data_IF_895228256108
#
_entry.id   IF_895228256108
#
_cell.length_a   1.000
_cell.length_b   1.000
_cell.length_c   1.000
_cell.angle_alpha   90.00
_cell.angle_beta   90.00
_cell.angle_gamma   90.00
#
_symmetry.space_group_name_H-M   'P 1'
#
loop_
_entity.id
_entity.type
_entity.pdbx_description
1 polymer ?
#
# COMPACT_ATOMS: atom_id res chain seq x y z
N UNK A 1 -6.36 -2.42 -43.19
CA UNK A 1 -5.09 -2.84 -43.33
C UNK A 1 -4.22 -2.64 -42.45
N UNK A 2 -3.69 -3.24 -41.28
CA UNK A 2 -3.00 -2.87 -40.28
C UNK A 2 -1.97 -3.35 -40.90
N UNK A 3 -0.63 -2.22 -40.74
CA UNK A 3 0.87 -2.97 -41.66
C UNK A 3 1.54 -4.02 -40.47
N UNK A 4 1.91 -5.02 -41.05
CA UNK A 4 2.51 -5.66 -39.64
C UNK A 4 3.94 -4.99 -39.72
N UNK A 5 4.05 -3.96 -39.00
CA UNK A 5 5.02 -3.76 -38.07
C UNK A 5 5.17 -5.13 -37.08
N UNK A 6 6.58 -5.57 -37.64
CA UNK A 6 7.50 -6.51 -36.97
C UNK A 6 7.81 -6.10 -35.44
N UNK A 7 7.48 -7.49 -34.69
CA UNK A 7 7.75 -7.21 -33.32
C UNK A 7 8.88 -6.34 -32.83
N UNK A 8 9.24 -5.25 -32.52
CA UNK A 8 10.14 -4.74 -32.02
C UNK A 8 11.17 -5.37 -31.32
N UNK A 9 12.70 -5.53 -31.14
CA UNK A 9 13.65 -6.11 -30.92
C UNK A 9 13.23 -5.66 -29.41
N UNK A 10 13.06 -5.13 -28.51
CA UNK A 10 12.66 -4.98 -27.19
C UNK A 10 11.64 -5.90 -26.48
N UNK A 11 10.88 -6.22 -27.44
CA UNK A 11 9.48 -6.89 -27.04
C UNK A 11 9.99 -8.58 -27.52
N UNK A 12 10.77 -8.91 -28.11
CA UNK A 12 11.38 -10.54 -28.47
C UNK A 12 11.57 -11.11 -26.68
N UNK A 13 11.56 -12.19 -27.21
CA UNK A 13 11.36 -13.04 -25.97
C UNK A 13 12.30 -12.90 -24.79
N UNK A 14 13.43 -13.02 -25.76
CA UNK A 14 15.25 -12.52 -25.34
C UNK A 14 15.72 -11.24 -24.68
N UNK A 15 14.75 -10.17 -24.56
CA UNK A 15 14.57 -9.00 -23.84
C UNK A 15 14.73 -9.19 -22.41
N UNK A 16 15.99 -8.35 -21.62
CA UNK A 16 15.76 -8.53 -19.88
C UNK A 16 13.82 -8.40 -19.63
N UNK A 17 13.73 -8.69 -18.55
CA UNK A 17 12.26 -8.69 -18.27
C UNK A 17 11.93 -7.26 -17.46
N UNK A 18 12.99 -6.48 -17.14
CA UNK A 18 13.12 -5.07 -16.71
C UNK A 18 12.90 -4.59 -18.42
N UNK A 19 13.35 -4.25 -19.17
CA UNK A 19 13.48 -4.08 -20.19
C UNK A 19 11.72 -3.74 -20.43
N UNK A 20 11.50 -5.22 -20.87
CA UNK A 20 9.99 -5.63 -21.12
C UNK A 20 9.05 -4.62 -20.24
N UNK A 21 9.35 -4.50 -19.20
CA UNK A 21 8.65 -4.11 -18.12
C UNK A 21 8.23 -2.05 -18.37
N UNK A 22 9.49 -1.66 -18.85
CA UNK A 22 9.70 -0.51 -19.04
C UNK A 22 9.20 0.11 -20.50
N UNK A 23 9.43 -0.62 -21.60
CA UNK A 23 8.50 -0.10 -22.90
C UNK A 23 7.91 -0.38 -23.04
N UNK A 24 6.88 -1.28 -22.07
CA UNK A 24 5.22 -1.60 -22.60
C UNK A 24 4.62 -0.17 -21.66
N UNK A 25 5.10 0.87 -21.02
CA UNK A 25 4.27 1.85 -20.35
C UNK A 25 5.03 3.43 -21.33
N UNK A 26 5.62 3.22 -22.00
CA UNK A 26 5.85 4.31 -23.20
C UNK A 26 5.28 4.40 -24.19
N UNK A 27 4.78 2.71 -24.75
CA UNK A 27 4.19 2.36 -26.28
C UNK A 27 3.17 2.39 -26.05
N UNK A 28 2.07 2.13 -24.77
CA UNK A 28 0.68 1.97 -24.64
C UNK A 28 0.34 0.81 -25.09
N UNK A 29 1.43 -0.13 -24.60
CA UNK A 29 0.95 -1.98 -25.03
C UNK A 29 0.69 -2.25 -23.24
N UNK A 30 -0.41 -2.24 -23.41
CA UNK A 30 -1.07 -2.75 -21.97
C UNK A 30 -0.93 -4.33 -21.96
N UNK A 31 0.12 -5.30 -21.28
CA UNK A 31 -0.05 -6.47 -21.29
C UNK A 31 -1.64 -6.72 -20.89
N UNK A 32 -2.72 -7.59 -21.74
CA UNK A 32 -4.04 -8.36 -21.17
C UNK A 32 -3.78 -8.98 -20.24
N UNK A 33 -2.97 -9.80 -20.01
CA UNK A 33 -2.79 -10.67 -18.90
C UNK A 33 -2.66 -10.55 -17.59
N UNK A 34 -2.09 -8.75 -17.41
CA UNK A 34 -1.55 -8.51 -16.24
C UNK A 34 -3.07 -7.55 -15.65
N UNK A 35 -4.26 -7.37 -16.38
CA UNK A 35 -4.80 -7.01 -16.32
C UNK A 35 -6.48 -7.20 -16.12
N UNK A 36 -6.74 -8.27 -17.02
CA UNK A 36 -7.76 -9.07 -17.32
C UNK A 36 -7.53 -10.36 -17.00
N UNK A 37 -8.15 -11.12 -16.25
CA UNK A 37 -9.53 -10.77 -15.22
C UNK A 37 -8.53 -9.70 -14.09
N UNK A 38 -9.58 -9.11 -13.51
CA UNK A 38 -9.00 -8.09 -12.03
C UNK A 38 -8.81 -9.00 -11.22
N UNK A 39 -7.40 -8.75 -11.18
CA UNK A 39 -6.47 -9.21 -10.23
C UNK A 39 -7.15 -9.61 -8.81
N UNK A 40 -7.37 -10.40 -7.92
CA UNK A 40 -8.05 -10.81 -6.77
C UNK A 40 -6.95 -11.52 -5.86
N UNK A 41 -7.23 -11.13 -4.45
CA UNK A 41 -6.12 -11.67 -3.81
C UNK A 41 -7.01 -13.23 -3.02
N UNK A 42 -5.77 -13.70 -2.56
CA UNK A 42 -5.86 -14.90 -2.05
C UNK A 42 -6.97 -15.00 -0.74
N UNK A 43 -7.66 -16.22 -0.36
CA UNK A 43 -8.95 -16.11 0.59
C UNK A 43 -8.46 -16.15 2.09
N UNK A 44 -7.07 -16.46 1.76
CA UNK A 44 -6.57 -16.02 3.51
C UNK A 44 -6.09 -15.00 3.89
N UNK A 45 -5.53 -14.41 2.85
CA UNK A 45 -5.47 -12.79 2.45
C UNK A 45 -6.07 -12.05 3.22
N UNK A 46 -7.60 -12.49 2.59
CA UNK A 46 -8.67 -11.69 2.54
C UNK A 46 -9.53 -12.02 3.96
N UNK A 47 -9.06 -12.94 4.73
CA UNK A 47 -9.60 -13.36 5.68
C UNK A 47 -8.88 -12.19 7.05
N UNK A 48 -7.86 -12.37 6.73
CA UNK A 48 -6.98 -11.84 7.24
C UNK A 48 -6.89 -10.42 7.69
N UNK A 49 -7.14 -9.91 6.52
CA UNK A 49 -7.60 -8.41 6.14
C UNK A 49 -9.14 -7.99 6.75
N UNK A 50 -9.93 -8.78 6.67
CA UNK A 50 -10.94 -8.74 7.40
C UNK A 50 -10.83 -8.98 9.06
N UNK A 51 -10.02 -9.53 9.14
CA UNK A 51 -10.23 -9.20 10.74
C UNK A 51 -8.78 -8.17 11.48
N UNK A 52 -8.19 -7.05 10.55
CA UNK A 52 -7.72 -6.15 11.02
C UNK A 52 -8.33 -5.00 10.68
N UNK A 53 -9.11 -4.82 9.73
CA UNK A 53 -9.69 -3.86 9.41
C UNK A 53 -11.32 -3.12 10.02
N UNK A 54 -11.75 -4.63 10.88
CA UNK A 54 -12.93 -3.50 11.95
C UNK A 54 -11.88 -3.47 13.25
N UNK A 55 -11.29 -3.74 14.00
CA UNK A 55 -10.32 -2.87 15.17
C UNK A 55 -9.91 -1.09 14.55
N UNK A 56 -9.23 -1.75 13.30
CA UNK A 56 -9.18 -0.01 12.83
C UNK A 56 -10.12 0.67 12.37
N UNK A 57 -10.89 0.29 11.79
CA UNK A 57 -12.26 1.02 11.52
C UNK A 57 -13.15 2.19 12.76
N UNK A 58 -13.06 0.73 13.62
CA UNK A 58 -13.85 0.79 15.19
C UNK A 58 -12.49 2.01 15.70
N UNK A 59 -11.79 2.34 16.01
CA UNK A 59 -10.58 3.07 16.60
C UNK A 59 -10.43 4.53 15.75
N UNK A 60 -10.72 4.71 14.41
CA UNK A 60 -10.87 5.78 13.82
C UNK A 60 -12.03 6.09 14.13
N UNK A 61 -12.76 5.59 14.23
CA UNK A 61 -14.34 5.65 14.07
C UNK A 61 -15.41 6.63 15.71
N UNK A 62 -14.35 5.92 17.07
CA UNK A 62 -14.36 5.62 18.53
C UNK A 62 -13.40 6.94 19.03
N UNK A 63 -12.24 6.85 18.52
CA UNK A 63 -11.55 7.19 19.32
C UNK A 63 -10.73 8.20 18.95
N UNK A 64 -10.82 8.64 17.51
CA UNK A 64 -9.97 9.62 16.64
C UNK A 64 -10.96 11.12 16.68
N UNK A 65 -10.49 11.92 17.09
CA UNK A 65 -11.00 13.11 17.27
C UNK A 65 -10.31 13.87 16.10
N UNK A 66 -10.49 14.07 14.57
CA UNK A 66 -9.66 14.43 13.49
C UNK A 66 -9.98 16.02 13.71
N UNK A 67 -11.07 16.65 13.99
CA UNK A 67 -11.23 18.35 14.17
C UNK A 67 -10.36 18.42 15.48
N UNK A 68 -10.19 17.45 16.48
CA UNK A 68 -9.25 18.23 17.72
C UNK A 68 -7.84 18.36 17.38
N UNK A 69 -7.36 16.88 16.50
CA UNK A 69 -6.20 17.17 15.74
C UNK A 69 -5.35 18.66 14.80
N UNK A 70 -6.32 18.70 13.93
CA UNK A 70 -6.66 20.09 13.38
C UNK A 70 -6.55 21.00 14.02
N UNK A 71 -7.16 21.54 15.04
CA UNK A 71 -7.96 22.51 15.90
C UNK A 71 -6.28 22.95 16.70
N UNK A 72 -5.79 21.61 17.42
CA UNK A 72 -4.63 21.75 18.31
C UNK A 72 -3.28 21.82 17.58
N UNK A 73 -3.27 21.93 15.84
CA UNK A 73 -2.08 21.31 15.04
C UNK A 73 -1.09 19.96 15.83
N UNK A 74 -1.74 19.06 16.27
CA UNK A 74 -0.80 17.92 16.92
C UNK A 74 -1.60 16.47 17.21
N UNK A 75 -1.34 15.22 16.91
CA UNK A 75 -2.24 14.26 17.16
C UNK A 75 -1.68 14.13 18.39
N UNK A 76 -2.52 14.05 19.65
CA UNK A 76 -2.60 13.84 21.06
C UNK A 76 -2.09 12.21 21.47
N UNK A 77 -1.08 12.34 22.13
CA UNK A 77 -0.06 11.48 22.70
C UNK A 77 -1.03 9.52 22.70
N UNK A 78 -2.52 9.92 23.44
CA UNK A 78 -3.48 8.99 23.38
C UNK A 78 -3.58 7.97 22.07
N UNK A 79 -3.98 9.11 20.76
CA UNK A 79 -4.57 8.71 19.47
C UNK A 79 -2.79 7.90 19.17
N UNK A 80 -1.28 8.56 19.17
CA UNK A 80 -0.59 8.14 18.88
C UNK A 80 -0.06 6.36 19.34
N UNK A 81 -0.58 6.20 20.52
CA UNK A 81 -0.04 4.69 21.29
C UNK A 81 -1.68 3.90 21.05
N UNK A 82 -2.75 4.16 20.37
CA UNK A 82 -3.45 3.80 20.07
C UNK A 82 -3.51 3.48 18.93
N UNK A 83 -2.45 3.74 17.50
CA UNK A 83 -1.77 3.33 15.92
C UNK A 83 -0.55 2.35 16.41
N UNK A 84 -0.26 2.77 17.53
CA UNK A 84 0.89 2.15 18.26
C UNK A 84 0.73 0.44 18.14
N UNK A 85 -0.54 0.15 19.16
CA UNK A 85 -0.82 -1.05 19.87
C UNK A 85 -1.90 -1.59 18.98
N UNK A 86 -2.30 -1.04 17.91
CA UNK A 86 -2.18 -1.62 16.34
C UNK A 86 -1.74 -1.99 15.16
N UNK A 87 -0.34 -1.73 15.25
CA UNK A 87 0.76 -1.92 15.09
C UNK A 87 0.99 -0.96 13.42
N UNK A 88 -0.33 -0.05 13.07
CA UNK A 88 -0.28 0.90 12.27
C UNK A 88 1.18 1.36 11.53
N UNK A 89 2.32 1.82 12.41
CA UNK A 89 3.76 2.39 12.55
C UNK A 89 4.45 1.16 11.53
N UNK A 90 3.72 -0.35 11.66
CA UNK A 90 4.49 -1.60 10.89
C UNK A 90 4.03 -2.47 10.11
N UNK A 91 2.91 -1.71 9.19
CA UNK A 91 1.94 -2.19 8.52
C UNK A 91 3.26 -3.22 7.56
N UNK A 92 3.75 -2.94 6.57
CA UNK A 92 4.60 -3.81 5.58
C UNK A 92 5.99 -4.19 5.96
N UNK A 93 5.96 -3.94 7.29
CA UNK A 93 7.33 -4.77 7.84
C UNK A 93 7.35 -5.93 8.24
N UNK A 94 8.06 -6.97 7.49
CA UNK A 94 8.00 -8.39 7.92
C UNK A 94 7.89 -8.63 9.51
N UNK A 95 6.89 -9.72 9.84
CA UNK A 95 6.61 -10.45 11.27
C UNK A 95 7.97 -10.71 12.25
N UNK A 96 8.86 -10.71 11.43
CA UNK A 96 10.17 -11.53 11.95
C UNK A 96 10.87 -10.10 12.82
N UNK A 97 10.81 -9.34 12.13
CA UNK A 97 11.01 -7.68 12.44
C UNK A 97 9.85 -6.92 13.17
N UNK A 98 8.70 -7.58 14.01
CA UNK A 98 7.81 -7.13 14.60
C UNK A 98 7.04 -6.29 14.25
N UNK A 99 6.44 -6.22 12.90
CA UNK A 99 5.51 -5.36 12.15
C UNK A 99 4.43 -6.60 11.65
N UNK A 100 3.35 -5.91 10.71
CA UNK A 100 2.52 -7.10 10.26
C UNK A 100 2.40 -7.33 9.53
N UNK A 101 3.41 -7.39 8.36
CA UNK A 101 3.94 -8.39 7.57
C UNK A 101 2.46 -8.30 6.12
N UNK A 102 1.45 -7.43 6.33
CA UNK A 102 1.03 -7.25 5.32
C UNK A 102 1.00 -6.82 3.42
N UNK A 103 0.84 -7.33 2.39
CA UNK A 103 0.59 -7.08 1.25
C UNK A 103 0.40 -5.72 1.12
N UNK A 104 0.54 -5.00 -0.25
CA UNK A 104 0.65 -3.79 -0.46
C UNK A 104 -0.95 -3.88 -0.91
N UNK A 105 -1.46 -4.72 -1.20
CA UNK A 105 -3.52 -4.32 -1.40
C UNK A 105 -4.10 -4.41 -0.12
N UNK A 106 -3.53 -5.11 0.84
CA UNK A 106 -3.73 -5.01 2.31
C UNK A 106 -3.71 -3.70 3.11
N UNK A 107 -2.50 -3.41 2.62
CA UNK A 107 -2.24 -1.82 3.22
C UNK A 107 -2.53 -1.06 2.24
N UNK A 108 -3.07 -1.13 1.17
CA UNK A 108 -3.75 -0.09 0.34
C UNK A 108 -5.60 -0.03 1.38
N UNK A 109 -5.69 -1.12 1.27
CA UNK A 109 -7.44 -1.44 2.26
C UNK A 109 -7.37 -0.71 3.67
N UNK A 110 -6.41 -0.80 4.08
CA UNK A 110 -6.15 -0.04 5.52
C UNK A 110 -5.96 1.58 5.56
N UNK A 111 -5.19 2.09 4.33
CA UNK A 111 -4.28 3.17 3.93
C UNK A 111 -6.31 3.84 3.86
N UNK A 112 -7.54 3.21 3.31
CA UNK A 112 -8.25 4.07 2.88
C UNK A 112 -9.26 4.51 3.73
N UNK A 113 -8.66 3.45 5.12
CA UNK A 113 -9.45 3.79 6.52
C UNK A 113 -8.42 5.25 6.85
N UNK A 114 -7.57 4.48 7.35
CA UNK A 114 -6.35 5.78 7.75
C UNK A 114 -6.70 7.29 7.29
N UNK A 115 -7.12 7.17 6.16
CA UNK A 115 -6.99 8.51 5.64
C UNK A 115 -8.38 9.15 5.96
N UNK A 116 -9.32 8.92 6.49
CA UNK A 116 -10.38 9.28 7.92
C UNK A 116 -9.64 10.84 8.34
N UNK A 117 -8.38 10.27 8.82
CA UNK A 117 -7.47 11.89 8.83
C UNK A 117 -6.38 12.02 8.31
N UNK A 118 -6.09 13.29 7.74
CA UNK A 118 -5.36 13.53 6.84
C UNK A 118 -3.79 13.34 7.34
N UNK A 119 -3.89 14.26 9.07
CA UNK A 119 -2.61 14.25 9.51
C UNK A 119 -1.54 13.03 9.92
N UNK A 120 -2.49 12.12 10.38
CA UNK A 120 -2.32 10.62 10.63
C UNK A 120 -2.18 9.90 9.72
N UNK A 121 -2.59 10.19 8.27
CA UNK A 121 -1.90 9.56 7.51
C UNK A 121 -0.74 9.89 6.76
N UNK A 122 -0.53 11.24 6.63
CA UNK A 122 0.80 11.27 6.40
C UNK A 122 1.91 11.28 7.73
N UNK A 123 1.32 11.10 8.69
CA UNK A 123 2.50 10.34 10.01
C UNK A 123 2.73 9.63 9.72
N UNK A 124 2.20 8.52 9.43
CA UNK A 124 2.45 6.95 9.14
C UNK A 124 2.93 6.84 7.68
N UNK A 125 2.35 7.49 7.09
CA UNK A 125 2.87 7.10 5.43
C UNK A 125 4.21 7.37 5.08
N UNK A 126 4.49 8.69 5.79
CA UNK A 126 6.01 9.56 6.12
C UNK A 126 7.07 8.55 7.01
N UNK A 127 6.63 7.88 7.88
CA UNK A 127 7.36 6.72 8.99
C UNK A 127 8.17 5.65 8.02
N UNK A 128 6.65 4.82 7.13
CA UNK A 128 6.98 3.85 5.96
C UNK A 128 7.65 4.17 5.54
N UNK A 129 7.25 5.44 4.89
CA UNK A 129 7.93 5.20 3.14
C UNK A 129 9.67 6.35 3.52
N UNK A 130 9.62 7.38 4.60
CA UNK A 130 11.38 7.69 4.64
C UNK A 130 12.06 7.17 5.90
N UNK A 131 11.28 7.31 6.97
CA UNK A 131 11.98 6.88 8.36
C UNK A 131 12.68 5.03 7.88
N UNK A 132 11.91 4.18 7.14
CA UNK A 132 12.40 2.98 7.08
C UNK A 132 13.28 2.27 5.97
N UNK A 133 13.19 3.13 4.75
CA UNK A 133 13.74 2.91 3.55
C UNK A 133 15.20 3.69 3.42
N UNK A 134 15.95 3.84 4.63
CA UNK A 134 17.24 4.27 4.13
C UNK A 134 17.92 2.47 4.29
N UNK A 135 18.01 2.15 2.86
CA UNK A 135 19.03 0.88 2.85
C UNK A 135 20.43 0.57 3.95
N UNK A 136 19.82 -0.30 4.44
CA UNK A 136 21.21 -0.86 5.16
C UNK A 136 21.82 -0.96 4.43
N UNK A 137 23.11 -0.59 4.29
CA UNK A 137 24.21 -1.00 3.40
C UNK A 137 24.76 -2.38 3.34
#
# INVERSE_FOLDING_TARGET
MAKNIGTPAFLSDNAPLLLKKYCNHIVAIISHAEVFPYPEIGNEELQELKQLVAPVEKFFSEEVDSAKIDREAKIPPETLNGLKELGLFGIMIPEEYGGLGLSNTMYARLAEIISLDGSIAVTLATHQALALKVKVK
#
